data_IF_015188897539
#
_entry.id   IF_015188897539
#
_cell.length_a   1.000
_cell.length_b   1.000
_cell.length_c   1.000
_cell.angle_alpha   90.00
_cell.angle_beta   90.00
_cell.angle_gamma   90.00
#
_symmetry.space_group_name_H-M   'P 1'
#
loop_
_entity.id
_entity.type
_entity.pdbx_description
1 polymer ?
#
# COMPACT_ATOMS: atom_id res chain seq x y z
N UNK A 1 13.18 61.58 -2.21
CA UNK A 1 13.88 60.23 -2.77
C UNK A 1 13.03 59.40 -1.94
N UNK A 2 11.81 58.55 -2.44
CA UNK A 2 11.13 57.42 -2.34
C UNK A 2 12.08 56.15 -2.19
N UNK A 3 12.11 55.28 -1.52
CA UNK A 3 12.61 54.13 -1.25
C UNK A 3 11.91 53.09 -1.01
N UNK A 4 11.70 52.46 -2.61
CA UNK A 4 10.28 51.49 -3.00
C UNK A 4 11.07 50.53 -2.06
N UNK A 5 10.02 50.15 -1.07
CA UNK A 5 10.55 48.49 -0.39
C UNK A 5 10.33 47.78 -1.27
N UNK A 6 10.84 46.92 -2.09
CA UNK A 6 10.05 45.80 -2.94
C UNK A 6 10.34 44.61 -2.22
N UNK A 7 9.52 44.02 -1.39
CA UNK A 7 9.16 43.09 -0.72
C UNK A 7 9.25 41.51 -1.92
N UNK A 8 9.67 41.14 -1.69
CA UNK A 8 10.08 39.67 -2.53
C UNK A 8 9.59 38.82 -1.42
N UNK A 9 8.12 38.54 -2.00
CA UNK A 9 7.26 37.70 -1.44
C UNK A 9 8.04 36.04 -2.02
N UNK A 10 9.23 35.67 -1.40
CA UNK A 10 9.59 34.13 -2.06
C UNK A 10 8.47 33.77 -1.41
N UNK A 11 7.86 32.90 -3.02
CA UNK A 11 6.71 32.04 -2.29
C UNK A 11 7.63 30.79 -1.62
N UNK A 12 7.31 30.52 -0.19
CA UNK A 12 8.07 29.12 0.43
C UNK A 12 7.19 27.80 -0.43
N UNK A 13 8.32 27.40 -1.47
CA UNK A 13 7.57 26.10 -2.30
C UNK A 13 7.67 25.06 -0.95
N UNK A 14 6.37 24.96 -0.58
CA UNK A 14 6.16 23.77 0.66
C UNK A 14 7.31 22.42 -0.38
N UNK A 15 7.31 21.43 0.35
CA UNK A 15 7.31 19.67 0.08
C UNK A 15 6.66 19.50 0.44
N UNK A 16 6.01 18.57 -0.74
CA UNK A 16 4.94 17.65 0.38
C UNK A 16 5.07 16.53 0.19
N UNK A 17 4.85 15.97 1.59
CA UNK A 17 6.08 14.76 1.91
C UNK A 17 4.56 13.43 1.56
N UNK A 18 4.51 12.68 0.94
CA UNK A 18 3.66 11.82 0.51
C UNK A 18 4.73 10.29 0.93
N UNK A 19 3.60 9.06 1.73
CA UNK A 19 3.86 7.71 2.40
C UNK A 19 3.12 7.24 1.06
N UNK A 20 3.90 6.13 1.02
CA UNK A 20 3.22 5.20 -0.20
C UNK A 20 3.37 3.57 0.12
N UNK A 21 3.04 2.99 0.35
CA UNK A 21 2.69 1.54 0.52
C UNK A 21 2.11 0.76 -0.77
N UNK A 22 2.97 -0.67 -1.10
CA UNK A 22 2.72 -1.31 -2.08
C UNK A 22 1.53 -2.87 -1.70
N UNK A 23 1.22 -3.69 -2.75
CA UNK A 23 0.55 -4.38 -2.68
C UNK A 23 1.58 -5.39 -1.95
N UNK A 24 1.00 -6.51 -1.52
CA UNK A 24 1.58 -8.03 -0.91
C UNK A 24 1.43 -8.72 -0.05
N UNK A 25 -0.33 -8.37 -0.10
CA UNK A 25 -1.00 -9.10 0.80
C UNK A 25 -0.80 -9.36 2.22
N UNK A 26 -0.52 -10.63 2.85
CA UNK A 26 0.24 -10.57 4.50
C UNK A 26 1.38 -9.65 4.53
N UNK A 27 2.61 -9.57 3.57
CA UNK A 27 3.46 -8.80 3.51
C UNK A 27 3.46 -7.04 3.63
N UNK A 28 1.88 -7.10 4.37
CA UNK A 28 1.55 -5.50 4.63
C UNK A 28 2.26 -5.83 6.29
N UNK A 29 2.36 -7.04 6.69
CA UNK A 29 3.32 -6.94 8.17
C UNK A 29 4.67 -6.61 8.13
N UNK A 30 5.23 -6.68 7.02
CA UNK A 30 6.76 -6.19 6.89
C UNK A 30 6.57 -5.05 6.82
N UNK A 31 5.76 -4.47 5.79
CA UNK A 31 5.69 -2.45 5.41
C UNK A 31 5.78 -1.81 6.53
N UNK A 32 4.61 -2.65 7.73
CA UNK A 32 4.67 -1.49 9.34
C UNK A 32 6.14 -2.09 9.84
N UNK A 33 6.57 -3.03 9.67
CA UNK A 33 8.37 -3.39 10.47
C UNK A 33 8.99 -2.46 9.67
N UNK A 34 9.02 -1.88 8.11
CA UNK A 34 10.09 -1.31 7.55
C UNK A 34 9.33 -0.23 7.92
N UNK A 35 8.33 0.61 7.92
CA UNK A 35 8.17 2.03 8.73
C UNK A 35 8.16 2.43 10.14
N UNK A 36 8.12 1.58 10.60
CA UNK A 36 8.56 1.60 12.32
C UNK A 36 10.20 1.87 12.36
N UNK A 37 10.42 1.14 11.45
CA UNK A 37 12.31 1.29 11.52
C UNK A 37 12.90 2.68 10.77
N UNK A 38 12.22 3.05 9.65
CA UNK A 38 12.18 4.40 9.05
C UNK A 38 12.19 5.82 10.05
N UNK A 39 10.59 5.33 10.70
CA UNK A 39 9.93 6.18 11.89
C UNK A 39 11.27 6.77 13.13
N UNK A 40 12.07 5.45 13.33
CA UNK A 40 12.76 5.57 14.58
C UNK A 40 14.09 6.28 13.69
N UNK A 41 14.38 6.53 13.07
CA UNK A 41 15.40 6.55 12.17
C UNK A 41 15.24 8.52 11.94
N UNK A 42 14.03 8.60 11.04
CA UNK A 42 13.76 9.93 10.55
C UNK A 42 12.46 10.21 10.84
N UNK A 43 12.23 11.19 11.51
CA UNK A 43 11.24 11.99 11.92
C UNK A 43 10.95 12.75 10.94
N UNK A 44 9.99 11.80 10.36
CA UNK A 44 9.12 13.09 8.99
C UNK A 44 7.73 12.48 9.46
N UNK A 45 6.82 14.11 9.23
CA UNK A 45 5.21 13.75 9.23
C UNK A 45 4.85 13.67 7.17
N UNK A 46 4.10 12.98 7.17
CA UNK A 46 3.15 13.05 6.03
C UNK A 46 2.00 14.12 5.71
N UNK A 47 2.01 14.22 4.51
CA UNK A 47 0.83 14.76 4.11
C UNK A 47 -0.06 14.04 3.34
N UNK A 48 0.15 12.88 3.13
CA UNK A 48 -0.99 12.25 1.84
C UNK A 48 -0.35 10.98 2.19
N UNK A 49 -1.36 9.95 2.04
CA UNK A 49 -0.81 8.55 2.15
C UNK A 49 -1.45 7.72 1.06
N UNK A 50 -0.62 6.86 0.61
CA UNK A 50 -1.34 6.20 -0.84
C UNK A 50 -1.16 4.71 -0.57
N UNK A 51 -2.19 4.03 -1.20
CA UNK A 51 -1.68 2.20 -1.10
C UNK A 51 -2.69 1.42 -2.37
N UNK A 52 -2.17 0.55 -2.59
CA UNK A 52 -2.26 -0.97 -3.07
C UNK A 52 -2.35 -1.84 -2.39
N UNK A 53 -3.84 -2.50 -2.34
CA UNK A 53 -3.81 -4.01 -1.82
C UNK A 53 -3.30 -3.71 -0.40
N UNK A 54 -2.57 -4.56 0.21
CA UNK A 54 -1.99 -4.66 1.45
C UNK A 54 -1.83 -3.19 2.18
N UNK A 55 -1.44 -2.35 0.99
CA UNK A 55 -0.43 -1.11 1.33
C UNK A 55 -1.86 -0.03 1.66
N UNK A 56 -3.12 -0.34 0.77
CA UNK A 56 -4.00 0.25 0.87
C UNK A 56 -4.91 0.20 2.21
N UNK A 57 -4.21 -0.96 2.91
CA UNK A 57 -5.12 -1.29 4.13
C UNK A 57 -4.25 -0.99 5.42
N UNK A 58 -2.93 -0.71 5.05
CA UNK A 58 -2.39 0.41 5.74
C UNK A 58 -2.16 1.83 6.02
N UNK A 59 -2.41 2.19 4.52
CA UNK A 59 -2.52 3.38 4.19
C UNK A 59 -3.88 3.86 5.07
N UNK A 60 -5.10 3.56 4.62
CA UNK A 60 -6.51 3.38 4.98
C UNK A 60 -6.84 3.45 7.02
N UNK A 61 -5.65 2.42 6.99
CA UNK A 61 -5.63 2.75 8.73
C UNK A 61 -4.75 3.88 9.64
N UNK A 62 -3.63 4.12 9.17
CA UNK A 62 -3.01 5.12 9.79
C UNK A 62 -3.47 6.54 9.33
N UNK A 63 -4.02 6.42 8.59
CA UNK A 63 -4.47 7.79 7.87
C UNK A 63 -5.57 8.50 9.25
N UNK A 64 -6.19 7.44 10.34
CA UNK A 64 -6.61 8.09 11.61
C UNK A 64 -5.83 8.38 12.65
N UNK A 65 -4.64 8.64 12.43
CA UNK A 65 -3.74 9.14 13.68
C UNK A 65 -3.09 10.27 13.29
N UNK A 66 -2.99 11.00 14.29
CA UNK A 66 -1.52 12.18 13.51
C UNK A 66 -1.02 12.17 14.26
N UNK A 67 -0.62 11.26 15.35
CA UNK A 67 0.91 10.69 15.72
C UNK A 67 0.94 9.42 14.69
N UNK A 68 1.61 9.34 13.56
CA UNK A 68 2.44 8.19 13.27
C UNK A 68 3.06 7.02 14.01
N UNK A 69 3.46 7.30 14.98
CA UNK A 69 4.04 6.32 16.04
C UNK A 69 3.42 5.78 16.66
N UNK A 70 2.16 6.18 17.07
CA UNK A 70 0.94 5.51 17.74
C UNK A 70 0.32 4.63 16.93
N UNK A 71 -0.10 5.40 15.35
CA UNK A 71 -0.77 4.41 14.25
C UNK A 71 0.42 3.13 14.17
N UNK A 72 1.51 2.97 14.15
CA UNK A 72 2.38 2.35 13.71
C UNK A 72 2.32 0.97 15.13
N UNK A 73 2.35 1.40 16.88
CA UNK A 73 2.31 0.84 17.23
C UNK A 73 0.67 0.41 17.19
N UNK A 74 -0.13 1.05 17.22
CA UNK A 74 -1.69 -0.04 16.56
C UNK A 74 -1.86 -0.87 16.01
N UNK A 75 -1.01 -0.73 14.68
CA UNK A 75 -1.13 -1.41 13.27
C UNK A 75 -0.03 -2.90 13.77
N UNK A 76 0.71 -2.69 14.54
CA UNK A 76 1.64 -3.87 14.66
C UNK A 76 0.78 -4.66 15.79
N UNK A 77 0.17 -4.27 16.71
CA UNK A 77 -0.64 -4.52 17.62
C UNK A 77 -2.18 -5.93 16.89
N UNK A 78 -2.76 -4.87 15.75
CA UNK A 78 -3.94 -5.61 15.23
C UNK A 78 -3.03 -6.76 14.26
N UNK A 79 -1.55 -6.10 13.24
CA UNK A 79 -1.06 -7.45 12.56
C UNK A 79 -0.94 -8.75 13.58
N UNK A 80 -0.43 -8.66 15.14
CA UNK A 80 0.05 -10.00 15.88
C UNK A 80 -1.90 -10.59 16.50
N UNK A 81 -2.73 -9.95 16.00
CA UNK A 81 -3.92 -9.94 16.61
C UNK A 81 -4.53 -11.25 15.24
N UNK A 82 -4.53 -10.57 13.71
CA UNK A 82 -4.79 -11.31 12.74
C UNK A 82 -4.44 -12.61 12.60
N UNK A 83 -5.51 -13.52 12.50
CA UNK A 83 -5.09 -14.64 11.83
C UNK A 83 -6.24 -15.33 10.23
N UNK A 84 -5.60 -15.83 9.73
CA UNK A 84 -5.88 -16.29 8.02
C UNK A 84 -7.38 -16.44 8.08
N UNK A 85 -8.09 -16.83 9.66
CA UNK A 85 -9.63 -16.99 9.33
C UNK A 85 -10.12 -15.80 9.56
N UNK A 86 -9.52 -14.55 9.70
CA UNK A 86 -10.17 -13.25 9.97
C UNK A 86 -10.17 -12.62 8.40
N UNK A 87 -9.22 -13.48 7.81
CA UNK A 87 -9.16 -12.82 5.93
C UNK A 87 -9.66 -13.72 5.58
N UNK A 88 -9.38 -14.96 5.49
CA UNK A 88 -10.49 -15.76 3.92
C UNK A 88 -10.93 -17.00 4.73
N UNK A 89 -11.85 -17.75 4.12
CA UNK A 89 -12.17 -19.47 3.79
C UNK A 89 -11.89 -19.40 2.67
N UNK A 90 -11.74 -20.82 2.93
CA UNK A 90 -11.95 -21.86 1.45
C UNK A 90 -12.93 -22.20 0.94
N UNK A 91 -13.21 -21.87 -0.32
CA UNK A 91 -14.61 -21.86 -1.15
C UNK A 91 -14.32 -23.17 -1.83
N UNK A 92 -15.68 -24.22 -2.02
CA UNK A 92 -15.03 -25.31 -3.13
C UNK A 92 -14.71 -24.43 -4.70
N UNK A 93 -14.39 -25.47 -5.50
CA UNK A 93 -13.71 -25.20 -6.69
C UNK A 93 -14.91 -24.33 -7.59
N UNK A 94 -16.11 -23.86 -7.21
CA UNK A 94 -17.35 -24.04 -8.31
C UNK A 94 -17.70 -22.38 -8.26
N UNK A 95 -16.88 -21.40 -8.20
CA UNK A 95 -16.65 -20.46 -7.80
C UNK A 95 -15.80 -19.02 -8.85
N UNK A 96 -16.28 -17.60 -8.89
CA UNK A 96 -14.80 -17.26 -9.45
C UNK A 96 -13.61 -17.13 -8.69
N UNK A 97 -13.21 -17.59 -7.12
CA UNK A 97 -12.34 -17.46 -6.65
C UNK A 97 -12.33 -18.99 -5.49
N UNK A 98 -11.18 -19.11 -5.20
CA UNK A 98 -10.74 -20.19 -4.18
C UNK A 98 -10.96 -19.64 -3.07
N UNK A 99 -10.71 -18.59 -2.59
CA UNK A 99 -11.03 -17.95 -1.68
C UNK A 99 -12.48 -16.97 -1.26
N UNK A 100 -13.52 -17.02 -0.04
CA UNK A 100 -14.14 -16.05 0.11
C UNK A 100 -13.50 -14.81 1.02
N UNK A 101 -13.44 -13.81 0.88
CA UNK A 101 -13.41 -12.45 1.36
C UNK A 101 -14.04 -11.72 2.50
N UNK A 102 -15.32 -12.62 2.48
CA UNK A 102 -16.35 -12.16 4.11
C UNK A 102 -15.50 -11.88 5.03
N UNK A 103 -14.42 -13.12 5.69
CA UNK A 103 -13.71 -12.77 7.17
C UNK A 103 -13.20 -11.12 6.83
N UNK A 104 -12.83 -10.69 5.81
CA UNK A 104 -11.87 -9.46 5.74
C UNK A 104 -12.79 -8.42 6.27
N UNK A 105 -14.50 -8.74 4.70
CA UNK A 105 -15.18 -7.75 4.77
C UNK A 105 -15.63 -7.09 6.74
N UNK A 106 -16.00 -8.76 7.45
CA UNK A 106 -16.04 -7.78 8.71
C UNK A 106 -14.77 -7.78 9.56
N UNK A 107 -13.82 -8.14 9.49
CA UNK A 107 -12.46 -7.59 9.97
C UNK A 107 -12.49 -5.88 9.61
N UNK A 108 -12.73 -5.49 9.03
CA UNK A 108 -12.49 -4.03 8.28
C UNK A 108 -13.46 -3.46 8.69
N UNK A 109 -14.86 -3.89 8.78
CA UNK A 109 -15.95 -3.17 9.37
C UNK A 109 -15.99 -2.87 11.07
N UNK A 110 -15.54 -4.18 11.83
CA UNK A 110 -14.94 -4.43 13.14
C UNK A 110 -14.01 -3.23 13.26
N UNK A 111 -13.25 -2.80 12.36
CA UNK A 111 -11.70 -2.10 12.67
C UNK A 111 -12.46 -1.04 12.32
N UNK A 112 -12.89 -0.35 10.95
CA UNK A 112 -13.58 0.78 11.38
C UNK A 112 -14.25 1.63 12.02
N UNK A 113 -15.15 0.79 12.31
CA UNK A 113 -16.56 1.19 13.37
C UNK A 113 -15.94 1.50 15.02
N UNK A 114 -14.30 1.20 14.79
CA UNK A 114 -13.59 1.66 16.36
C UNK A 114 -13.03 2.72 16.11
N UNK A 115 -12.91 3.39 14.80
CA UNK A 115 -12.13 4.50 14.50
C UNK A 115 -12.69 5.84 14.86
N UNK A 116 -12.29 6.49 14.75
CA UNK A 116 -12.51 8.71 14.44
C UNK A 116 -13.35 8.34 13.13
N UNK A 117 -14.93 9.17 13.35
CA UNK A 117 -15.59 9.33 11.91
C UNK A 117 -14.83 9.85 10.90
N UNK A 118 -13.89 10.09 10.77
CA UNK A 118 -13.39 10.65 9.66
C UNK A 118 -11.56 10.80 9.80
N UNK A 119 -10.72 10.41 8.92
CA UNK A 119 -9.11 10.07 8.58
C UNK A 119 -8.97 11.24 8.66
N UNK A 120 -7.50 11.45 9.23
CA UNK A 120 -6.43 12.84 9.46
C UNK A 120 -5.76 13.43 8.64
N UNK A 121 -5.13 12.31 7.70
CA UNK A 121 -4.55 12.54 6.64
C UNK A 121 -5.13 12.29 5.65
N UNK A 122 -4.94 12.48 4.08
CA UNK A 122 -4.84 12.52 2.78
C UNK A 122 -4.94 11.29 2.14
N UNK A 123 -5.44 10.65 2.09
CA UNK A 123 -5.49 9.38 1.29
C UNK A 123 -5.53 8.58 0.64
N UNK A 124 -5.05 8.58 -0.79
CA UNK A 124 -5.56 7.70 -1.82
C UNK A 124 -5.46 6.14 -1.99
N UNK A 125 -6.29 5.49 -2.85
CA UNK A 125 -6.58 4.26 -2.51
C UNK A 125 -6.62 3.65 -3.85
N UNK A 126 -5.88 2.74 -4.83
CA UNK A 126 -6.31 2.50 -6.42
C UNK A 126 -6.72 0.79 -6.25
N UNK A 127 -7.60 0.68 -7.22
CA UNK A 127 -8.16 -0.39 -7.27
C UNK A 127 -8.31 -0.69 -9.20
N UNK A 128 -8.33 -2.10 -9.37
CA UNK A 128 -8.41 -2.41 -11.05
C UNK A 128 -9.71 -2.20 -11.36
N UNK A 129 -10.49 -1.34 -12.20
CA UNK A 129 -11.51 -1.40 -12.88
C UNK A 129 -11.99 -2.10 -13.66
N UNK A 130 -12.40 -3.28 -13.90
CA UNK A 130 -12.39 -4.93 -14.88
C UNK A 130 -13.50 -4.51 -15.27
N UNK A 131 -14.23 -2.92 -15.84
CA UNK A 131 -14.82 -2.50 -17.09
C UNK A 131 -14.18 -2.06 -18.17
N UNK A 132 -13.46 -0.93 -17.31
CA UNK A 132 -12.61 -0.02 -17.81
C UNK A 132 -11.24 -0.85 -18.43
N UNK A 133 -10.55 -1.53 -17.55
CA UNK A 133 -9.47 -2.09 -17.67
C UNK A 133 -8.42 -1.22 -17.20
N UNK A 134 -9.02 -0.08 -16.24
CA UNK A 134 -7.60 1.06 -15.87
C UNK A 134 -8.03 0.88 -14.41
N UNK A 135 -6.72 1.57 -13.69
CA UNK A 135 -6.63 1.95 -12.29
C UNK A 135 -7.10 3.22 -12.04
N UNK A 136 -8.20 3.30 -11.14
CA UNK A 136 -9.45 3.51 -10.46
C UNK A 136 -8.70 4.13 -9.66
N UNK A 137 -8.61 6.10 -9.19
CA UNK A 137 -8.26 6.10 -7.24
C UNK A 137 -8.86 6.96 -6.76
N UNK A 138 -9.38 6.26 -6.16
CA UNK A 138 -10.25 7.05 -5.14
C UNK A 138 -9.64 7.66 -3.21
N UNK A 139 -10.40 9.12 -3.16
CA UNK A 139 -9.70 9.66 -1.88
C UNK A 139 -10.50 8.74 -1.04
N UNK A 140 -9.97 8.20 -0.02
CA UNK A 140 -10.32 7.26 1.09
C UNK A 140 -11.44 8.20 2.48
N UNK A 141 -11.19 9.40 2.52
CA UNK A 141 -11.67 9.99 3.47
C UNK A 141 -13.04 10.88 2.24
N UNK A 142 -13.36 10.38 1.45
CA UNK A 142 -14.56 11.12 0.60
C UNK A 142 -15.42 10.11 0.72
N UNK A 143 -15.48 8.83 1.07
CA UNK A 143 -15.86 7.48 1.50
C UNK A 143 -17.17 7.61 2.57
N UNK A 144 -17.71 7.10 2.50
CA UNK A 144 -18.82 6.95 4.07
C UNK A 144 -18.40 5.39 4.34
N UNK A 145 -18.71 4.79 5.80
CA UNK A 145 -18.03 3.79 6.47
C UNK A 145 -18.27 2.80 5.53
N UNK A 146 -19.17 2.36 5.11
CA UNK A 146 -19.74 0.84 3.99
C UNK A 146 -18.70 1.25 3.20
N UNK A 147 -18.68 2.12 2.23
CA UNK A 147 -17.76 2.42 0.65
C UNK A 147 -16.20 2.40 1.66
N UNK A 148 -15.67 2.56 2.46
CA UNK A 148 -14.48 2.91 2.67
C UNK A 148 -14.23 1.29 3.17
N UNK A 149 -14.66 0.45 3.64
CA UNK A 149 -14.66 -1.11 3.54
C UNK A 149 -14.78 -1.88 2.43
N UNK A 150 -15.75 -1.37 1.36
CA UNK A 150 -15.63 -1.62 -0.25
C UNK A 150 -14.22 -1.43 -0.91
N UNK A 151 -14.12 -0.30 -0.80
CA UNK A 151 -12.90 0.12 -1.19
C UNK A 151 -11.49 -0.64 -1.03
N UNK A 152 -11.38 -0.39 0.58
CA UNK A 152 -10.60 -1.48 0.79
C UNK A 152 -10.41 -2.36 -0.02
N UNK A 153 -11.43 -3.48 0.21
CA UNK A 153 -11.91 -4.60 -0.36
C UNK A 153 -11.86 -4.88 -2.03
N UNK A 154 -12.08 -3.76 -2.59
CA UNK A 154 -11.86 -3.76 -4.09
C UNK A 154 -10.30 -3.80 -4.13
N UNK A 155 -9.29 -2.96 -3.14
CA UNK A 155 -8.03 -2.84 -3.89
C UNK A 155 -7.23 -4.20 -3.40
N UNK A 156 -7.96 -5.09 -2.72
CA UNK A 156 -7.25 -6.31 -1.77
C UNK A 156 -8.05 -7.67 -2.88
N UNK A 157 -8.84 -7.65 -3.82
CA UNK A 157 -9.51 -8.16 -4.52
C UNK A 157 -8.56 -9.17 -5.20
N UNK A 158 -7.60 -9.90 -5.50
CA UNK A 158 -6.45 -10.75 -6.03
C UNK A 158 -7.28 -11.58 -6.91
N UNK A 159 -6.93 -11.63 -8.58
CA UNK A 159 -8.31 -11.90 -9.40
C UNK A 159 -7.53 -13.81 -8.79
N UNK A 160 -8.64 -14.55 -8.80
CA UNK A 160 -8.73 -16.24 -8.87
C UNK A 160 -8.83 -16.08 -7.48
N UNK A 161 -7.84 -15.41 -7.17
CA UNK A 161 -7.82 -15.82 -5.45
C UNK A 161 -9.08 -15.49 -4.33
N UNK A 162 -9.51 -14.10 -4.66
CA UNK A 162 -10.41 -13.62 -3.75
C UNK A 162 -11.43 -13.45 -5.28
N UNK A 163 -12.76 -13.23 -4.81
CA UNK A 163 -13.69 -12.48 -5.98
C UNK A 163 -13.59 -11.52 -5.86
N UNK A 164 -13.64 -10.62 -6.87
CA UNK A 164 -13.99 -9.03 -7.29
C UNK A 164 -15.23 -8.71 -6.63
N UNK A 165 -14.92 -7.43 -5.99
CA UNK A 165 -16.03 -6.62 -5.58
C UNK A 165 -16.82 -5.60 -5.87
N UNK A 166 -18.09 -5.37 -5.81
CA UNK A 166 -18.63 -4.11 -6.61
C UNK A 166 -19.08 -3.39 -5.61
N UNK A 167 -18.32 -1.81 -6.09
CA UNK A 167 -18.20 -0.76 -5.38
C UNK A 167 -18.51 0.52 -6.83
N UNK A 168 -19.46 1.71 -6.35
CA UNK A 168 -19.94 2.34 -6.85
C UNK A 168 -20.48 2.20 -8.42
N UNK A 169 -21.48 0.69 -8.73
CA UNK A 169 -21.95 0.30 -9.65
C UNK A 169 -20.38 -0.22 -11.05
N UNK A 170 -19.40 -0.17 -9.95
CA UNK A 170 -18.24 -0.91 -10.95
C UNK A 170 -17.78 -1.65 -10.48
N UNK A 171 -17.07 -2.94 -11.38
CA UNK A 171 -16.56 -4.40 -10.85
C UNK A 171 -15.16 -3.65 -10.46
N UNK A 172 -14.44 -4.37 -8.92
CA UNK A 172 -12.93 -4.34 -8.99
C UNK A 172 -12.56 -5.46 -8.63
N UNK A 173 -11.13 -5.23 -8.93
CA UNK A 173 -9.73 -6.58 -8.83
C UNK A 173 -8.73 -5.42 -7.85
N UNK A 174 -8.14 -6.08 -7.41
CA UNK A 174 -6.74 -5.71 -6.81
C UNK A 174 -5.86 -5.15 -7.42
N UNK A 175 -5.35 -3.70 -6.56
CA UNK A 175 -4.78 -2.47 -7.73
C UNK A 175 -3.37 -3.10 -8.33
N UNK A 176 -2.85 -3.99 -7.98
CA UNK A 176 -1.53 -4.59 -7.43
C UNK A 176 -2.10 -5.89 -9.64
N UNK A 177 -3.08 -5.59 -9.91
CA UNK A 177 -3.30 -6.05 -11.30
C UNK A 177 -2.81 -5.44 -12.30
N UNK A 178 -2.51 -3.82 -12.25
CA UNK A 178 -2.23 -2.85 -13.04
C UNK A 178 -1.14 -2.35 -12.54
N UNK A 179 -0.79 -1.99 -11.42
CA UNK A 179 0.14 -1.07 -10.62
C UNK A 179 0.05 -1.80 -9.51
N UNK A 180 1.46 -2.02 -9.27
CA UNK A 180 1.56 -2.14 -7.44
C UNK A 180 2.19 -1.17 -6.79
N UNK A 181 2.38 0.50 -7.05
CA UNK A 181 2.69 1.35 -6.61
C UNK A 181 1.54 2.59 -7.06
N UNK A 182 1.56 3.49 -6.29
CA UNK A 182 0.62 4.50 -6.20
C UNK A 182 1.45 5.43 -5.61
N UNK A 183 1.87 6.05 -6.92
CA UNK A 183 2.14 7.68 -6.62
C UNK A 183 1.77 8.55 -6.98
N UNK A 184 1.28 9.64 -6.24
CA UNK A 184 0.99 11.11 -6.89
C UNK A 184 1.94 11.86 -7.02
N UNK A 185 1.91 12.14 -8.64
CA UNK A 185 3.14 13.37 -8.69
C UNK A 185 2.41 14.79 -9.12
N UNK A 186 0.74 14.32 -9.69
CA UNK A 186 0.35 16.00 -10.31
C UNK A 186 -0.24 16.91 -8.30
N UNK A 187 0.94 17.81 -8.61
CA UNK A 187 0.54 18.50 -7.40
C UNK A 187 1.44 20.42 -7.85
N UNK A 188 0.40 20.92 -7.70
CA UNK A 188 0.34 22.48 -7.96
C UNK A 188 1.92 23.01 -7.42
N UNK A 189 2.87 22.92 -8.29
CA UNK A 189 4.76 23.05 -8.10
C UNK A 189 5.10 23.03 -7.15
N UNK A 190 4.93 22.27 -6.05
CA UNK A 190 5.64 21.52 -4.84
C UNK A 190 6.60 20.47 -4.92
N UNK A 191 7.68 20.92 -4.33
CA UNK A 191 9.17 19.90 -4.57
C UNK A 191 8.25 18.52 -3.68
N UNK A 192 8.47 17.25 -4.09
CA UNK A 192 7.51 16.28 -3.63
C UNK A 192 8.50 15.48 -3.28
N UNK A 193 8.50 14.68 -1.88
CA UNK A 193 9.31 14.30 -1.10
C UNK A 193 8.29 12.59 -1.04
N UNK A 194 8.68 11.80 -1.37
CA UNK A 194 7.99 10.67 -1.51
C UNK A 194 9.01 9.28 -0.50
N UNK A 195 8.12 8.84 0.24
CA UNK A 195 8.71 7.87 1.15
C UNK A 195 7.88 6.80 0.59
N UNK A 196 7.99 6.08 0.00
CA UNK A 196 7.27 4.61 -0.95
C UNK A 196 8.26 3.09 0.16
N UNK A 197 7.46 2.48 0.90
CA UNK A 197 7.78 1.15 1.08
C UNK A 197 6.73 0.09 0.87
N UNK A 198 8.18 -0.96 0.17
CA UNK A 198 7.28 -1.94 -0.61
C UNK A 198 8.10 -3.32 0.28
N UNK A 199 7.54 -4.43 0.59
CA UNK A 199 7.76 -5.36 1.02
C UNK A 199 9.17 -5.99 0.54
N UNK A 200 9.46 -5.87 -0.63
CA UNK A 200 10.34 -6.20 -1.63
C UNK A 200 10.83 -5.71 -2.64
N UNK A 201 11.88 -5.48 -3.17
CA UNK A 201 11.98 -4.96 -4.14
C UNK A 201 11.57 -6.03 -5.57
N UNK A 202 12.49 -7.16 -5.39
CA UNK A 202 12.60 -8.19 -6.41
C UNK A 202 12.04 -9.03 -6.13
N UNK A 203 11.31 -10.57 -7.46
CA UNK A 203 10.74 -11.21 -7.32
C UNK A 203 11.17 -12.08 -5.99
N UNK A 204 10.17 -12.73 -5.33
CA UNK A 204 10.77 -13.93 -4.12
C UNK A 204 11.06 -15.29 -4.68
N UNK A 205 12.50 -15.49 -4.86
CA UNK A 205 12.88 -16.40 -5.97
C UNK A 205 12.25 -18.01 -4.81
N UNK A 206 11.16 -18.49 -5.66
CA UNK A 206 10.54 -19.63 -4.57
C UNK A 206 10.63 -21.13 -5.30
N UNK A 207 10.98 -22.04 -4.67
CA UNK A 207 11.53 -23.62 -5.74
C UNK A 207 10.56 -24.17 -4.96
N UNK A 208 9.93 -24.29 -3.87
CA UNK A 208 8.88 -25.17 -3.41
C UNK A 208 8.09 -25.53 -4.90
N UNK A 209 7.53 -26.78 -4.59
CA UNK A 209 6.69 -27.76 -5.41
C UNK A 209 5.39 -27.00 -5.86
N UNK A 210 4.75 -26.57 -6.28
CA UNK A 210 3.16 -25.99 -7.04
C UNK A 210 2.52 -27.50 -6.61
N UNK A 211 1.89 -27.03 -5.36
CA UNK A 211 1.00 -28.51 -5.05
C UNK A 211 -0.71 -28.07 -4.99
N UNK A 212 -1.01 -27.34 -5.34
CA UNK A 212 -2.59 -26.55 -5.19
C UNK A 212 -2.65 -25.75 -6.31
N UNK A 213 -3.87 -25.48 -6.87
CA UNK A 213 -4.26 -24.42 -7.96
C UNK A 213 -4.10 -22.85 -6.93
N UNK A 214 -4.13 -22.97 -5.52
CA UNK A 214 -4.08 -22.11 -4.38
C UNK A 214 -2.50 -21.41 -5.15
N UNK A 215 -1.52 -22.73 -4.21
CA UNK A 215 -0.47 -21.82 -4.90
C UNK A 215 -0.14 -21.41 -6.14
N UNK A 216 -0.66 -22.48 -7.23
CA UNK A 216 -0.41 -21.27 -8.46
C UNK A 216 -0.89 -20.15 -8.64
N UNK A 217 -1.90 -19.78 -7.83
CA UNK A 217 -2.60 -17.98 -8.30
C UNK A 217 -1.69 -17.67 -7.12
N UNK A 218 -1.53 -17.74 -6.06
CA UNK A 218 -0.25 -17.12 -5.00
C UNK A 218 0.93 -16.70 -6.17
N UNK A 219 1.39 -17.85 -6.68
CA UNK A 219 2.61 -17.31 -7.43
C UNK A 219 2.63 -16.40 -8.21
N UNK A 220 1.83 -16.47 -9.79
CA UNK A 220 1.50 -15.89 -10.42
C UNK A 220 1.08 -14.18 -9.92
N UNK A 221 0.49 -14.11 -8.86
CA UNK A 221 0.34 -13.19 -7.83
C UNK A 221 1.08 -12.22 -8.00
N UNK A 222 2.46 -13.05 -7.40
CA UNK A 222 3.53 -12.42 -7.14
C UNK A 222 4.18 -11.74 -8.03
N UNK A 223 4.72 -12.78 -8.92
CA UNK A 223 5.03 -12.52 -10.25
C UNK A 223 4.09 -11.17 -10.95
N UNK A 224 2.77 -10.93 -11.00
CA UNK A 224 2.35 -10.36 -11.79
C UNK A 224 2.59 -8.92 -11.42
N UNK A 225 2.16 -8.90 -9.71
CA UNK A 225 2.30 -7.90 -8.64
C UNK A 225 4.21 -7.18 -8.85
N UNK A 226 4.95 -7.58 -9.15
CA UNK A 226 6.44 -7.38 -9.44
C UNK A 226 6.81 -7.10 -11.10
N UNK A 227 6.24 -8.09 -11.47
CA UNK A 227 6.72 -7.15 -13.24
C UNK A 227 5.98 -6.08 -13.96
N UNK A 228 4.83 -5.79 -13.31
CA UNK A 228 4.49 -4.38 -13.55
C UNK A 228 4.92 -2.89 -13.07
N UNK A 229 6.11 -2.35 -13.75
CA UNK A 229 6.54 -1.30 -13.95
C UNK A 229 7.07 -0.82 -12.76
N UNK A 230 8.66 -0.31 -12.85
CA UNK A 230 8.97 0.28 -12.23
C UNK A 230 8.76 2.14 -12.66
N UNK A 231 7.91 2.79 -12.12
CA UNK A 231 7.32 4.10 -12.93
C UNK A 231 8.25 4.75 -12.93
N UNK A 232 9.00 4.91 -11.97
CA UNK A 232 10.63 5.18 -11.36
C UNK A 232 11.68 5.71 -13.15
N UNK A 233 11.78 4.47 -13.41
CA UNK A 233 12.09 4.12 -14.18
C UNK A 233 12.18 4.77 -15.68
N UNK A 234 10.64 5.24 -15.47
CA UNK A 234 10.17 5.57 -17.26
C UNK A 234 10.39 7.61 -16.55
N UNK A 235 10.51 7.89 -15.57
CA UNK A 235 10.38 9.48 -14.65
C UNK A 235 12.17 9.88 -15.05
N UNK A 236 12.87 9.01 -15.01
CA UNK A 236 14.51 8.98 -14.43
C UNK A 236 15.25 9.65 -16.15
N UNK A 237 14.67 9.39 -17.04
CA UNK A 237 15.43 9.11 -18.48
C UNK A 237 15.98 10.30 -19.28
N UNK A 238 15.59 12.15 -18.09
CA UNK A 238 16.49 12.85 -18.87
C UNK A 238 16.36 14.11 -17.99
N UNK A 239 16.46 13.76 -16.77
CA UNK A 239 15.84 14.79 -15.54
C UNK A 239 16.65 16.10 -16.04
N UNK A 240 16.40 17.41 -16.26
CA UNK A 240 16.89 18.44 -16.67
C UNK A 240 16.63 19.68 -15.27
N UNK A 241 15.46 19.13 -14.52
CA UNK A 241 15.26 19.86 -13.42
C UNK A 241 14.37 19.14 -12.09
N UNK A 242 15.02 18.82 -11.49
CA UNK A 242 14.38 17.77 -10.56
C UNK A 242 12.79 18.43 -9.44
N UNK A 243 11.80 17.62 -9.78
CA UNK A 243 10.99 18.16 -9.11
C UNK A 243 10.33 17.25 -7.57
N UNK A 244 11.09 16.29 -7.49
CA UNK A 244 11.43 15.78 -5.98
C UNK A 244 12.41 14.78 -5.87
N UNK A 245 12.17 14.25 -4.46
CA UNK A 245 12.99 12.71 -4.39
C UNK A 245 12.08 11.98 -3.92
N UNK A 246 12.46 10.34 -4.14
CA UNK A 246 12.02 9.23 -4.00
C UNK A 246 12.54 8.24 -2.98
N UNK A 247 12.31 7.67 -1.66
CA UNK A 247 12.95 7.28 -0.90
C UNK A 247 12.41 5.47 -0.83
N UNK A 248 12.54 4.72 -1.41
CA UNK A 248 12.31 3.55 -1.34
C UNK A 248 12.85 2.51 -0.22
N UNK A 249 11.92 2.09 0.78
CA UNK A 249 11.89 0.89 1.16
C UNK A 249 11.46 -0.24 1.32
N UNK A 250 12.48 -1.24 1.70
CA UNK A 250 12.44 -2.49 0.99
C UNK A 250 12.99 -3.16 2.18
N UNK A 251 13.04 -4.82 1.95
CA UNK A 251 13.86 -6.02 2.65
C UNK A 251 14.11 -6.73 1.76
N UNK A 252 15.26 -7.25 1.46
CA UNK A 252 16.48 -8.36 0.41
C UNK A 252 14.90 -9.12 0.22
N UNK A 253 14.95 -10.00 -1.14
CA UNK A 253 13.71 -10.95 -1.11
C UNK A 253 13.78 -12.53 -0.55
N UNK A 254 15.21 -12.25 -0.02
CA UNK A 254 15.84 -13.85 0.16
C UNK A 254 15.28 -13.92 1.59
N UNK A 255 15.20 -13.03 2.37
CA UNK A 255 14.64 -12.94 3.79
C UNK A 255 13.26 -13.67 3.95
N UNK A 256 12.59 -13.35 2.79
CA UNK A 256 11.31 -13.49 3.36
C UNK A 256 11.04 -14.78 2.21
N UNK A 257 11.78 -15.93 1.77
CA UNK A 257 11.71 -17.00 1.26
C UNK A 257 11.07 -18.21 2.16
N UNK A 258 10.21 -18.57 1.82
CA UNK A 258 9.46 -19.92 2.46
C UNK A 258 7.97 -19.43 2.78
N UNK A 259 7.93 -17.44 2.88
CA UNK A 259 6.57 -16.97 3.39
C UNK A 259 5.53 -16.99 1.71
N UNK A 260 4.38 -16.80 2.15
CA UNK A 260 3.60 -16.26 0.54
C UNK A 260 2.35 -15.13 1.05
N UNK A 261 1.81 -14.68 0.39
CA UNK A 261 0.67 -13.32 0.45
C UNK A 261 -0.34 -14.21 1.01
N UNK A 262 -0.46 -15.35 1.37
CA UNK A 262 -1.73 -15.24 2.36
C UNK A 262 -1.22 -16.26 3.65
N UNK A 263 0.20 -15.92 4.24
CA UNK A 263 0.70 -16.07 5.81
C UNK A 263 0.03 -15.07 6.83
N UNK A 264 -0.95 -14.25 6.56
CA UNK A 264 -1.72 -13.99 8.12
C UNK A 264 -1.02 -14.03 9.20
N UNK A 265 -1.36 -15.61 9.62
CA UNK A 265 -0.92 -16.16 10.78
C UNK A 265 0.32 -15.66 11.31
N UNK A 266 1.31 -15.32 10.28
CA UNK A 266 3.06 -14.61 10.95
C UNK A 266 3.42 -13.21 10.81
N UNK A 267 2.21 -12.90 11.00
CA UNK A 267 2.26 -10.94 11.68
C UNK A 267 3.22 -10.68 12.08
N UNK A 268 3.84 -11.69 13.62
CA UNK A 268 4.69 -11.40 14.43
C UNK A 268 6.51 -11.10 13.71
N UNK A 269 6.32 -12.72 12.96
CA UNK A 269 7.52 -12.86 11.93
C UNK A 269 8.09 -11.84 11.20
N UNK A 270 6.53 -11.00 10.08
CA UNK A 270 6.56 -10.51 9.20
C UNK A 270 7.16 -8.84 9.76
N UNK A 271 6.52 -8.52 10.72
CA UNK A 271 7.18 -7.40 10.86
C UNK A 271 8.29 -7.48 11.42
N UNK A 272 8.86 -8.19 12.21
CA UNK A 272 10.34 -8.46 12.64
C UNK A 272 11.42 -8.53 11.58
N UNK A 273 10.67 -9.30 10.31
CA UNK A 273 11.76 -9.10 9.22
C UNK A 273 11.99 -8.00 8.71
N UNK A 274 10.74 -6.82 8.67
CA UNK A 274 10.36 -5.58 8.06
C UNK A 274 11.49 -5.09 9.08
N UNK A 275 11.62 -5.01 10.23
CA UNK A 275 12.38 -3.79 10.94
C UNK A 275 13.79 -4.19 10.94
N UNK A 276 14.22 -5.20 10.82
CA UNK A 276 15.52 -6.01 10.78
C UNK A 276 16.34 -5.97 9.85
N UNK A 277 15.86 -5.79 8.89
CA UNK A 277 16.27 -6.32 7.35
C UNK A 277 15.91 -5.01 6.62
N UNK A 278 15.72 -3.64 6.52
CA UNK A 278 15.62 -2.47 6.04
C UNK A 278 16.86 -2.17 4.98
N UNK A 279 16.22 -2.04 4.12
CA UNK A 279 16.99 -1.20 2.76
C UNK A 279 16.91 -0.29 2.56
N UNK A 280 17.67 0.90 2.07
CA UNK A 280 17.32 1.96 1.50
C UNK A 280 18.17 2.19 -0.05
N UNK A 281 17.10 2.82 -0.86
CA UNK A 281 16.86 3.51 -1.98
C UNK A 281 16.69 4.42 -2.53
N UNK A 282 17.65 5.81 -3.13
CA UNK A 282 17.17 6.96 -3.34
C UNK A 282 17.31 6.88 -4.61
N UNK A 283 15.82 7.64 -5.19
CA UNK A 283 15.60 8.02 -6.66
C UNK A 283 15.28 9.68 -7.05
N UNK A 284 15.66 10.32 -7.87
CA UNK A 284 14.86 11.29 -8.22
C UNK A 284 13.89 11.47 -9.12
N UNK A 285 13.14 12.17 -8.95
CA UNK A 285 11.88 12.38 -9.69
C UNK A 285 12.09 14.06 -10.60
N UNK A 286 11.59 13.66 -11.95
CA UNK A 286 11.61 14.51 -12.77
C UNK A 286 10.28 14.58 -13.21
#
# INVERSE_FOLDING_TARGET
>A
MRYLLILLLTSVISALNQLSFSGGGSFGAVEIGILKRVMELENKKFDLYTGISAGALNAGFLSYYSDINKGIQNAESLYLSIKNRMIYDVLPLTGVSVLNSKPLEKTLTKMLSSMPNQPLVHTLIGATNLYSGKLDIYSFEDQDETNKVLLMMSSCAIPGIFPPIQFNNQLYADGGTLSNELIEVEHDNNYLNITFITPYEDYIYDNTAIKSLKDMLCRTAMIVMNNFNDPIASLNQNCKVPIGEMNKYYVPSDVLRGYNILNFDKGNELINIGYNNVVHKRYIIC
#
